data_IF_386728555882
#
_entry.id   IF_386728555882
#
_cell.length_a   1.000
_cell.length_b   1.000
_cell.length_c   1.000
_cell.angle_alpha   90.00
_cell.angle_beta   90.00
_cell.angle_gamma   90.00
#
_symmetry.space_group_name_H-M   'P 1'
#
loop_
_entity.id
_entity.type
_entity.pdbx_description
1 polymer ?
#
# COMPACT_ATOMS: atom_id res chain seq x y z
N UNK A 1 22.93 21.14 -8.23
CA UNK A 1 23.87 20.33 -7.53
C UNK A 1 23.82 20.30 -6.15
N UNK A 2 23.32 19.63 -5.07
CA UNK A 2 23.80 19.49 -3.75
C UNK A 2 24.30 17.77 -3.73
N UNK A 3 25.50 17.83 -3.42
CA UNK A 3 25.86 16.66 -2.87
C UNK A 3 25.36 16.12 -1.65
N UNK A 4 25.07 15.12 -1.60
CA UNK A 4 24.55 14.11 -0.89
C UNK A 4 25.49 13.74 -0.34
N UNK A 5 26.11 13.76 1.24
CA UNK A 5 27.19 12.81 1.61
C UNK A 5 26.89 11.49 1.08
N UNK A 6 28.00 10.79 0.58
CA UNK A 6 28.05 9.36 0.57
C UNK A 6 28.49 8.57 1.44
N UNK A 7 27.28 8.75 2.46
CA UNK A 7 27.36 7.82 3.81
C UNK A 7 27.40 6.56 2.87
N UNK A 8 28.37 5.38 3.93
CA UNK A 8 28.62 4.27 3.71
C UNK A 8 27.39 3.46 3.57
N UNK A 9 26.19 3.63 3.62
CA UNK A 9 24.97 3.39 4.04
C UNK A 9 24.57 2.18 3.83
N UNK A 10 25.01 1.21 2.75
CA UNK A 10 24.08 0.37 1.94
C UNK A 10 23.81 -1.38 2.57
N UNK A 11 24.62 -1.42 3.98
CA UNK A 11 24.08 -2.29 4.96
C UNK A 11 23.28 -1.90 5.32
N UNK A 12 23.37 -1.09 6.12
CA UNK A 12 22.31 -0.36 7.03
C UNK A 12 20.91 -0.15 6.42
N UNK A 13 20.81 0.83 5.43
CA UNK A 13 19.65 1.22 4.70
C UNK A 13 19.40 -0.59 3.99
N UNK A 14 19.70 -1.35 3.31
CA UNK A 14 19.36 -2.50 3.56
C UNK A 14 18.79 -3.42 4.63
N UNK A 15 19.16 -2.79 5.68
CA UNK A 15 18.78 -3.70 7.22
C UNK A 15 17.07 -3.32 7.27
N UNK A 16 17.36 -1.63 7.48
CA UNK A 16 16.07 -0.81 7.37
C UNK A 16 15.27 -1.31 6.41
N UNK A 17 14.94 -1.34 5.01
CA UNK A 17 14.52 -2.18 4.32
C UNK A 17 13.83 -3.45 4.19
N UNK A 18 15.02 -4.15 5.02
CA UNK A 18 13.70 -5.26 5.65
C UNK A 18 13.05 -5.39 7.08
N UNK A 19 14.06 -4.64 7.96
CA UNK A 19 12.93 -4.17 9.29
C UNK A 19 11.53 -3.49 8.64
N UNK A 20 11.39 -3.02 7.59
CA UNK A 20 9.93 -2.16 7.33
C UNK A 20 9.54 -2.96 6.96
N UNK A 21 9.98 -3.83 5.88
CA UNK A 21 9.32 -4.89 5.03
C UNK A 21 8.79 -6.14 5.93
N UNK A 22 9.62 -6.25 6.92
CA UNK A 22 8.83 -7.23 8.34
C UNK A 22 7.52 -6.50 9.03
N UNK A 23 8.03 -5.47 9.56
CA UNK A 23 6.94 -4.45 10.28
C UNK A 23 5.55 -4.34 9.66
N UNK A 24 5.76 -4.22 8.41
CA UNK A 24 4.85 -3.83 7.24
C UNK A 24 3.55 -5.02 7.22
N UNK A 25 4.42 -6.03 6.80
CA UNK A 25 3.63 -7.72 7.14
C UNK A 25 3.19 -8.15 8.02
N UNK A 26 3.98 -7.35 9.45
CA UNK A 26 3.12 -7.97 10.68
C UNK A 26 1.95 -6.89 11.13
N UNK A 27 2.39 -5.84 10.48
CA UNK A 27 1.52 -5.07 10.99
C UNK A 27 -0.03 -5.22 10.06
N UNK A 28 0.23 -6.30 9.03
CA UNK A 28 -1.15 -6.62 8.34
C UNK A 28 -1.57 -8.52 9.06
N UNK A 29 -0.85 -8.49 9.65
CA UNK A 29 -0.73 -9.85 10.58
C UNK A 29 -1.89 -9.31 11.71
N UNK A 30 -1.34 -8.49 12.41
CA UNK A 30 -1.92 -7.91 13.47
C UNK A 30 -2.78 -7.04 13.69
N UNK A 31 -3.51 -7.34 12.25
CA UNK A 31 -4.67 -6.22 11.28
C UNK A 31 -6.05 -5.88 12.78
N UNK A 32 -6.27 -5.48 12.86
CA UNK A 32 -7.48 -4.62 13.74
C UNK A 32 -8.64 -5.35 12.99
N UNK A 33 -9.28 -6.00 13.93
CA UNK A 33 -10.60 -5.99 13.35
C UNK A 33 -11.88 -4.97 14.01
N UNK A 34 -12.81 -4.30 12.66
CA UNK A 34 -13.65 -3.31 12.49
C UNK A 34 -14.97 -4.34 13.48
N UNK A 35 -16.07 -4.21 12.28
CA UNK A 35 -17.09 -4.84 12.45
C UNK A 35 -17.11 -5.52 10.73
N UNK A 36 -18.30 -6.66 10.83
CA UNK A 36 -18.69 -7.01 9.82
C UNK A 36 -17.64 -8.20 9.19
N UNK A 37 -16.33 -8.45 9.59
CA UNK A 37 -15.59 -8.57 8.71
C UNK A 37 -14.56 -7.94 8.27
N UNK A 38 -14.38 -6.72 8.49
CA UNK A 38 -13.95 -6.16 7.74
C UNK A 38 -12.51 -5.45 9.13
N UNK A 39 -11.29 -5.86 8.03
CA UNK A 39 -10.17 -5.36 8.66
C UNK A 39 -9.64 -4.35 8.49
N UNK A 40 -9.17 -3.59 9.43
CA UNK A 40 -8.02 -2.30 9.25
C UNK A 40 -6.23 -2.80 9.05
N UNK A 41 -6.09 -2.21 8.44
CA UNK A 41 -4.66 -2.94 8.03
C UNK A 41 -3.45 -1.86 8.35
N UNK A 42 -2.42 -2.37 9.12
CA UNK A 42 -1.05 -1.23 9.41
C UNK A 42 -0.08 -1.20 8.47
N UNK A 43 0.02 -2.06 7.31
CA UNK A 43 1.04 -2.19 6.46
C UNK A 43 1.11 -1.33 5.64
N UNK A 44 0.40 -0.38 5.28
CA UNK A 44 0.40 0.74 4.34
C UNK A 44 1.52 1.57 5.04
N UNK A 45 1.12 1.80 5.96
CA UNK A 45 2.31 2.75 6.64
C UNK A 45 4.15 2.42 6.47
N UNK A 46 4.49 1.07 6.52
CA UNK A 46 5.64 0.74 6.34
C UNK A 46 6.16 0.76 4.78
N UNK A 47 4.90 0.66 3.69
CA UNK A 47 5.23 0.45 2.38
C UNK A 47 5.17 1.88 2.44
N UNK A 48 4.69 3.46 2.07
CA UNK A 48 5.12 4.34 2.06
C UNK A 48 5.83 5.00 3.30
N UNK A 49 6.49 4.66 3.84
CA UNK A 49 8.09 5.12 3.88
C UNK A 49 8.83 4.73 3.47
N UNK A 50 9.06 3.36 2.76
CA UNK A 50 9.45 2.56 1.74
C UNK A 50 9.90 3.64 0.16
N UNK A 51 8.50 4.11 -0.30
CA UNK A 51 8.32 4.45 -1.19
C UNK A 51 9.00 5.89 -1.26
N UNK A 52 8.89 6.56 0.45
CA UNK A 52 10.04 7.85 0.27
C UNK A 52 11.21 7.72 0.62
N UNK A 53 11.76 6.50 0.74
CA UNK A 53 13.05 6.22 0.75
C UNK A 53 13.67 6.23 0.25
N UNK A 54 13.40 4.90 -0.51
CA UNK A 54 14.06 3.65 -1.41
C UNK A 54 13.68 3.76 -2.68
N UNK A 55 12.24 4.52 -3.10
CA UNK A 55 11.75 5.05 -4.26
C UNK A 55 10.91 3.69 -4.80
N UNK A 56 10.60 3.93 -6.36
CA UNK A 56 9.70 3.22 -7.01
C UNK A 56 10.13 1.89 -7.24
N UNK A 57 10.81 0.99 -7.79
CA UNK A 57 11.04 -0.39 -7.30
C UNK A 57 11.05 -1.05 -6.35
N UNK A 58 11.76 -0.33 -5.03
CA UNK A 58 11.88 -1.12 -3.43
C UNK A 58 9.92 -1.00 -2.92
N UNK A 59 9.65 0.80 -3.47
CA UNK A 59 8.40 0.85 -2.46
C UNK A 59 7.39 -0.32 -3.07
N UNK A 60 7.05 -0.35 -4.74
CA UNK A 60 6.38 -1.32 -5.16
C UNK A 60 6.62 -3.05 -4.87
N UNK A 61 8.17 -2.83 -4.91
CA UNK A 61 8.42 -4.32 -4.67
C UNK A 61 8.02 -4.77 -2.77
N UNK A 62 8.31 -3.69 -2.09
CA UNK A 62 7.23 -3.90 -0.13
C UNK A 62 6.10 -3.84 -0.71
N UNK A 63 5.18 -2.78 -1.55
CA UNK A 63 3.98 -2.99 -1.49
C UNK A 63 3.33 -4.19 -1.78
N UNK A 64 4.03 -5.05 -2.80
CA UNK A 64 3.42 -6.34 -2.91
C UNK A 64 3.74 -7.57 -2.15
N UNK A 65 4.94 -7.10 -1.75
CA UNK A 65 5.18 -8.21 -0.27
C UNK A 65 3.79 -7.86 1.34
N UNK A 66 4.06 -6.95 1.08
CA UNK A 66 3.22 -6.53 2.50
C UNK A 66 1.73 -6.62 2.27
N UNK A 67 1.21 -6.30 1.13
CA UNK A 67 -0.29 -6.31 0.91
C UNK A 67 -0.41 -8.10 0.66
N UNK A 68 0.43 -8.84 0.38
CA UNK A 68 0.62 -10.64 -0.30
C UNK A 68 -0.45 -11.10 1.40
N UNK A 69 -0.17 -10.85 2.78
CA UNK A 69 -0.87 -11.26 3.63
C UNK A 69 -2.24 -11.02 3.50
N UNK A 70 -2.93 -10.49 2.53
CA UNK A 70 -4.16 -9.93 2.28
C UNK A 70 -4.82 -10.85 1.31
N UNK A 71 -4.16 -12.15 1.15
CA UNK A 71 -4.09 -13.06 0.42
C UNK A 71 -4.76 -14.41 1.25
N UNK A 72 -3.96 -14.54 2.05
CA UNK A 72 -3.99 -15.21 3.49
C UNK A 72 -5.45 -14.61 4.40
N UNK A 73 -6.02 -13.39 4.52
CA UNK A 73 -7.36 -13.00 5.09
C UNK A 73 -8.30 -13.65 3.95
N UNK A 74 -8.03 -13.26 2.59
CA UNK A 74 -9.51 -12.60 2.32
C UNK A 74 -9.61 -14.16 0.83
N UNK A 75 -8.55 -14.77 0.54
CA UNK A 75 -8.82 -15.94 -0.22
C UNK A 75 -9.10 -15.36 -1.58
N UNK A 76 -8.77 -13.91 -2.16
CA UNK A 76 -8.34 -13.63 -3.45
C UNK A 76 -7.30 -12.48 -3.22
N UNK A 77 -6.79 -11.94 -4.37
CA UNK A 77 -5.65 -11.25 -4.66
C UNK A 77 -5.49 -9.90 -5.00
N UNK A 78 -7.07 -9.69 -4.62
CA UNK A 78 -7.53 -8.17 -5.47
C UNK A 78 -6.79 -6.59 -4.25
N UNK A 79 -7.03 -6.81 -3.12
CA UNK A 79 -6.06 -5.91 -2.49
C UNK A 79 -4.58 -6.16 -2.54
N UNK A 80 -4.11 -7.15 -3.00
CA UNK A 80 -2.35 -7.07 -3.79
C UNK A 80 -2.40 -6.24 -4.53
N UNK A 81 -3.47 -6.44 -5.73
CA UNK A 81 -3.21 -5.50 -6.52
C UNK A 81 -3.05 -4.28 -6.74
N UNK A 82 -4.21 -3.48 -5.99
CA UNK A 82 -4.78 -2.63 -5.16
C UNK A 82 -3.69 -1.76 -4.47
N UNK A 83 -3.26 -2.20 -3.44
CA UNK A 83 -1.78 -1.12 -2.92
C UNK A 83 -0.68 -1.94 -3.46
N UNK A 84 -0.44 -2.65 -4.24
CA UNK A 84 0.93 -2.69 -5.49
C UNK A 84 0.25 -1.59 -6.17
N UNK A 85 -0.63 -1.19 -6.79
CA UNK A 85 -0.77 -0.09 -7.73
C UNK A 85 -0.43 0.98 -6.93
N UNK A 86 -1.34 1.39 -5.82
CA UNK A 86 -1.09 2.39 -4.79
C UNK A 86 0.45 2.90 -4.60
N UNK A 87 1.46 1.72 -4.06
CA UNK A 87 2.64 1.87 -3.61
C UNK A 87 3.73 2.36 -5.47
N UNK A 88 3.01 2.15 -6.16
CA UNK A 88 3.90 1.83 -7.52
C UNK A 88 3.33 3.80 -7.88
N UNK A 89 2.35 4.02 -7.57
CA UNK A 89 1.46 5.32 -8.56
C UNK A 89 2.21 6.34 -7.41
N UNK A 90 2.06 6.25 -6.34
CA UNK A 90 2.82 6.99 -5.35
C UNK A 90 3.94 7.31 -5.84
N UNK A 91 4.81 6.11 -5.64
CA UNK A 91 6.31 6.86 -5.59
C UNK A 91 6.99 7.09 -6.93
N UNK A 92 5.97 6.78 -8.13
CA UNK A 92 6.30 7.61 -9.31
C UNK A 92 6.19 9.13 -9.12
N UNK A 93 4.92 8.97 -8.98
CA UNK A 93 4.84 11.01 -8.87
C UNK A 93 5.37 11.57 -7.75
N UNK A 94 5.85 11.20 -6.61
CA UNK A 94 6.27 11.83 -5.53
C UNK A 94 7.91 11.84 -5.84
N UNK A 95 8.69 11.17 -6.63
CA UNK A 95 10.38 11.45 -7.28
C UNK A 95 10.02 12.45 -8.38
N UNK A 96 8.86 12.57 -9.21
CA UNK A 96 9.07 13.45 -10.49
C UNK A 96 8.07 15.04 -9.84
N UNK A 97 7.38 15.20 -8.62
CA UNK A 97 6.63 16.44 -8.64
C UNK A 97 7.07 16.99 -7.36
N UNK A 98 7.67 16.32 -6.41
CA UNK A 98 7.88 16.37 -4.61
C UNK A 98 6.41 16.78 -4.33
N UNK A 99 5.58 16.52 -4.79
CA UNK A 99 3.96 16.31 -4.47
C UNK A 99 3.88 16.00 -3.11
N UNK A 100 2.84 16.45 -2.27
CA UNK A 100 3.12 16.28 -0.96
C UNK A 100 1.89 14.29 -1.09
N UNK A 101 2.67 13.61 -0.66
CA UNK A 101 2.50 12.36 -0.12
C UNK A 101 1.16 11.82 -0.37
N UNK A 102 0.38 12.64 1.14
CA UNK A 102 -1.20 12.43 1.16
C UNK A 102 -2.02 13.15 0.01
N UNK A 103 -1.44 13.95 -0.70
CA UNK A 103 -2.12 14.56 -1.80
C UNK A 103 -2.55 13.37 -2.69
N UNK A 104 -1.17 12.57 -3.33
CA UNK A 104 -0.70 11.62 -4.22
C UNK A 104 -1.95 10.20 -4.19
N UNK A 105 -1.23 9.84 -2.90
CA UNK A 105 -2.12 9.01 -2.07
C UNK A 105 -3.61 9.05 -2.26
N UNK A 106 -4.37 10.34 -1.94
CA UNK A 106 -5.87 10.65 -1.94
C UNK A 106 -5.80 10.58 -3.38
N UNK A 107 -5.25 10.87 -4.63
CA UNK A 107 -5.79 11.02 -5.94
C UNK A 107 -5.79 9.60 -6.50
N UNK A 108 -5.07 9.43 -6.07
CA UNK A 108 -4.69 7.41 -6.16
C UNK A 108 -6.25 6.88 -6.17
N UNK A 109 -6.62 7.39 -5.17
CA UNK A 109 -7.75 6.50 -4.44
C UNK A 109 -8.83 6.79 -5.06
N UNK A 110 -9.19 7.76 -5.27
CA UNK A 110 -10.27 8.51 -6.19
C UNK A 110 -10.24 8.43 -7.37
N UNK A 111 -9.29 7.99 -8.17
CA UNK A 111 -8.91 8.13 -9.63
C UNK A 111 -9.03 6.20 -10.30
N UNK A 112 -8.52 5.68 -8.99
CA UNK A 112 -7.78 4.76 -9.57
C UNK A 112 -7.88 3.10 -8.52
N UNK A 113 -8.06 3.66 -7.20
CA UNK A 113 -8.05 2.54 -5.90
C UNK A 113 -9.60 2.34 -5.53
N UNK A 114 -10.31 3.71 -6.05
CA UNK A 114 -11.85 3.15 -5.65
C UNK A 114 -12.17 2.51 -6.98
N UNK A 115 -12.13 2.93 -8.14
CA UNK A 115 -12.54 2.30 -9.48
C UNK A 115 -12.25 0.97 -9.29
N UNK A 116 -11.10 0.48 -9.05
CA UNK A 116 -10.27 -0.96 -8.84
C UNK A 116 -11.36 -1.82 -7.87
N UNK A 117 -11.25 -1.10 -6.85
CA UNK A 117 -12.63 -1.55 -5.56
C UNK A 117 -13.94 -2.59 -6.29
N UNK A 118 -14.54 -1.22 -6.88
CA UNK A 118 -15.71 -1.49 -7.47
C UNK A 118 -15.85 -2.70 -8.56
N UNK A 119 -14.64 -2.54 -9.80
CA UNK A 119 -14.55 -3.79 -10.91
C UNK A 119 -14.29 -4.81 -9.87
N UNK A 120 -13.24 -5.23 -8.98
CA UNK A 120 -12.56 -6.86 -8.18
C UNK A 120 -13.89 -7.17 -7.64
N UNK A 121 -14.34 -5.97 -6.42
CA UNK A 121 -15.29 -6.23 -5.11
C UNK A 121 -16.50 -6.00 -6.16
N UNK A 122 -16.98 -5.46 -6.82
CA UNK A 122 -18.70 -5.31 -7.41
C UNK A 122 -18.72 -6.11 -8.34
N UNK A 123 -17.76 -6.35 -9.72
CA UNK A 123 -18.33 -6.64 -10.58
C UNK A 123 -17.81 -8.71 -10.71
N UNK A 124 -16.69 -8.57 -10.05
CA UNK A 124 -15.79 -9.88 -9.93
C UNK A 124 -16.32 -10.81 -8.86
N UNK A 125 -16.23 -10.37 -8.31
CA UNK A 125 -16.72 -10.88 -6.69
C UNK A 125 -17.98 -10.74 -6.08
N UNK A 126 -19.05 -10.86 -7.06
CA UNK A 126 -20.59 -9.57 -7.13
C UNK A 126 -20.68 -9.36 -5.14
N UNK A 127 -19.91 -8.87 -4.81
CA UNK A 127 -19.91 -8.61 -3.21
C UNK A 127 -21.20 -7.46 -3.36
N UNK A 128 -22.33 -7.50 -2.25
CA UNK A 128 -23.20 -6.38 -2.46
C UNK A 128 -22.76 -5.02 -2.67
N UNK A 129 -23.48 -4.04 -3.00
CA UNK A 129 -22.74 -2.56 -3.22
C UNK A 129 -22.73 -1.88 -2.05
N UNK A 130 -23.30 -1.92 -0.50
CA UNK A 130 -23.07 -1.91 0.47
C UNK A 130 -21.41 -2.41 0.95
N UNK A 131 -21.12 -3.61 1.01
CA UNK A 131 -20.11 -4.29 1.25
C UNK A 131 -18.95 -3.40 0.65
N UNK A 132 -19.48 -3.27 -0.86
CA UNK A 132 -17.90 -2.60 -1.91
C UNK A 132 -17.95 -1.35 -1.29
N UNK A 133 -18.60 -0.42 -1.25
CA UNK A 133 -18.64 0.68 -0.92
C UNK A 133 -17.83 0.78 0.67
N UNK A 134 -18.03 -0.49 1.67
CA UNK A 134 -17.31 -0.41 3.07
C UNK A 134 -16.03 -0.56 2.90
N UNK A 135 -15.66 -1.46 1.90
CA UNK A 135 -14.36 -1.76 1.18
C UNK A 135 -13.78 -0.93 0.70
N UNK A 136 -14.00 -0.09 -0.21
CA UNK A 136 -13.85 1.30 -0.83
C UNK A 136 -12.74 1.97 0.13
N UNK A 137 -14.19 2.67 0.85
CA UNK A 137 -13.87 3.55 2.41
C UNK A 137 -12.95 3.05 3.18
N UNK A 138 -12.72 1.75 3.53
CA UNK A 138 -11.69 0.85 4.46
C UNK A 138 -10.43 1.19 4.26
N UNK A 139 -10.39 0.60 2.79
CA UNK A 139 -8.76 0.85 1.97
C UNK A 139 -8.86 1.98 1.71
N UNK A 140 -9.39 2.52 1.29
CA UNK A 140 -8.58 4.48 1.30
C UNK A 140 -8.25 5.11 2.48
N UNK A 141 -8.89 4.58 3.43
CA UNK A 141 -8.00 4.98 5.00
C UNK A 141 -6.57 4.37 5.51
N UNK A 142 -6.23 3.32 4.72
CA UNK A 142 -5.38 2.33 5.52
C UNK A 142 -3.93 2.65 4.16
#
# INVERSE_FOLDING_TARGET
MKNSPKLNLLPQSFLALLILTGLGYLGNYFKLELFFGVDFLFGSIAVMMVVSFYGIFWGTLVGLIVSSHTYILWAHPYAIIIFTCEACFVAFFLRRRRQNMVFLDSLYWVLIGIPLVGLFYGAILPIPLQGAIVIALKQAIN
#
